data_IF_803526745969
#
_entry.id   IF_803526745969
#
_cell.length_a   1.000
_cell.length_b   1.000
_cell.length_c   1.000
_cell.angle_alpha   90.00
_cell.angle_beta   90.00
_cell.angle_gamma   90.00
#
_symmetry.space_group_name_H-M   'P 1'
#
loop_
_entity.id
_entity.type
_entity.pdbx_description
1 polymer ?
#
# COMPACT_ATOMS: atom_id res chain seq x y z
N UNK A 1 6.05 15.56 -5.00
CA UNK A 1 5.97 14.05 -5.70
C UNK A 1 5.59 14.38 -6.82
N UNK A 2 6.29 13.95 -7.73
CA UNK A 2 5.87 13.97 -9.33
C UNK A 2 4.40 13.65 -9.91
N UNK A 3 3.95 12.69 -9.28
CA UNK A 3 2.44 12.64 -9.37
C UNK A 3 1.52 14.13 -8.94
N UNK A 4 1.81 14.03 -7.74
CA UNK A 4 1.09 15.36 -7.32
C UNK A 4 1.02 16.50 -8.23
N UNK A 5 2.41 16.76 -8.70
CA UNK A 5 2.98 17.46 -9.43
C UNK A 5 2.29 17.57 -10.99
N UNK A 6 2.15 16.55 -10.97
CA UNK A 6 1.04 16.39 -12.54
C UNK A 6 -0.33 16.22 -12.31
N UNK A 7 -0.56 15.38 -11.07
CA UNK A 7 -1.95 16.06 -11.05
C UNK A 7 -2.57 17.56 -10.70
N UNK A 8 -1.72 18.09 -9.69
CA UNK A 8 -1.43 19.89 -9.97
C UNK A 8 -1.71 20.71 -11.09
N UNK A 9 -1.00 20.26 -12.22
CA UNK A 9 -0.99 20.46 -13.65
C UNK A 9 -2.03 19.92 -14.63
N UNK A 10 -2.81 18.78 -14.49
CA UNK A 10 -3.62 18.34 -14.92
C UNK A 10 -5.10 19.32 -14.20
N UNK A 11 -5.30 19.58 -13.03
CA UNK A 11 -6.36 20.25 -12.26
C UNK A 11 -6.06 21.77 -12.80
N UNK A 12 -4.67 22.59 -13.14
CA UNK A 12 -5.20 23.98 -13.61
C UNK A 12 -5.36 24.24 -15.31
N UNK A 13 -5.38 22.92 -16.11
CA UNK A 13 -5.76 23.25 -17.55
C UNK A 13 -7.19 22.65 -17.63
N UNK A 14 -7.53 22.39 -16.59
CA UNK A 14 -9.44 22.13 -16.77
C UNK A 14 -9.98 20.70 -16.83
N UNK A 15 -11.39 20.86 -17.02
CA UNK A 15 -11.90 19.13 -17.08
C UNK A 15 -11.39 18.41 -18.46
N UNK A 16 -9.73 18.86 -18.81
CA UNK A 16 -9.58 17.77 -20.06
C UNK A 16 -9.84 16.52 -19.33
N UNK A 17 -10.25 15.29 -19.58
CA UNK A 17 -10.83 13.88 -19.30
C UNK A 17 -9.85 13.77 -18.90
N UNK A 18 -10.78 12.62 -17.66
CA UNK A 18 -9.43 11.41 -16.80
C UNK A 18 -8.45 11.99 -16.04
N UNK A 19 -8.42 12.89 -15.20
CA UNK A 19 -7.90 13.26 -14.05
C UNK A 19 -7.83 12.10 -12.93
N UNK A 20 -9.28 11.37 -13.25
CA UNK A 20 -9.41 10.03 -12.60
C UNK A 20 -8.38 9.06 -12.79
N UNK A 21 -7.65 8.50 -14.04
CA UNK A 21 -6.87 7.60 -13.88
C UNK A 21 -5.31 8.42 -13.15
N UNK A 22 -4.76 9.74 -13.18
CA UNK A 22 -3.58 9.98 -12.07
C UNK A 22 -3.75 10.00 -10.98
N UNK A 23 -5.25 10.14 -10.64
CA UNK A 23 -5.83 9.78 -9.14
C UNK A 23 -5.83 8.09 -8.60
N UNK A 24 -6.38 7.24 -9.51
CA UNK A 24 -6.08 5.90 -9.53
C UNK A 24 -4.81 5.32 -9.27
N UNK A 25 -3.62 6.01 -9.88
CA UNK A 25 -2.12 5.63 -9.46
C UNK A 25 -1.38 6.18 -8.32
N UNK A 26 -1.91 7.17 -7.78
CA UNK A 26 -1.65 8.08 -6.45
C UNK A 26 -1.19 6.86 -5.54
N UNK A 27 0.38 7.14 -4.94
CA UNK A 27 0.71 6.72 -3.93
C UNK A 27 -0.06 6.63 -2.65
N UNK A 28 0.01 5.59 -1.81
CA UNK A 28 -0.11 5.78 -0.35
C UNK A 28 1.08 6.00 0.62
N UNK A 29 0.81 7.20 1.15
CA UNK A 29 2.13 7.37 2.14
C UNK A 29 2.13 6.21 3.19
N UNK A 30 3.35 5.68 3.82
CA UNK A 30 3.13 4.95 4.70
C UNK A 30 4.13 4.94 5.95
N UNK A 31 4.29 4.63 6.81
CA UNK A 31 5.67 4.81 7.97
C UNK A 31 5.95 3.32 8.21
N UNK A 32 7.36 3.49 8.11
CA UNK A 32 7.57 1.82 8.06
C UNK A 32 8.93 1.93 9.06
N UNK A 33 9.18 1.06 10.26
CA UNK A 33 10.54 0.81 10.48
C UNK A 33 11.08 -0.21 10.18
N UNK A 34 12.32 0.19 9.58
CA UNK A 34 13.59 -0.68 9.02
C UNK A 34 14.73 -0.90 10.44
N UNK A 35 14.68 -2.07 10.70
CA UNK A 35 16.26 -2.17 10.82
C UNK A 35 17.59 -1.88 10.43
N UNK A 36 18.26 -0.84 10.72
CA UNK A 36 19.46 -0.45 10.57
C UNK A 36 20.88 -0.81 11.13
N UNK A 37 21.77 -1.39 10.51
CA UNK A 37 22.37 -2.44 11.06
C UNK A 37 24.03 -0.89 11.66
N UNK A 38 24.15 -1.04 13.24
CA UNK A 38 24.94 -0.27 13.20
C UNK A 38 26.44 -0.52 12.42
N UNK A 39 27.31 0.30 12.27
CA UNK A 39 28.68 0.35 11.98
C UNK A 39 29.33 -0.91 12.91
N UNK A 40 29.08 -1.00 13.88
CA UNK A 40 30.21 -1.76 14.81
C UNK A 40 29.25 -3.41 14.83
N UNK A 41 28.42 -3.76 14.06
CA UNK A 41 27.41 -4.94 14.11
C UNK A 41 26.82 -5.26 15.22
N UNK A 42 27.04 -4.42 16.35
CA UNK A 42 26.36 -5.04 17.49
C UNK A 42 25.20 -4.43 17.94
N UNK A 43 24.22 -3.65 17.44
CA UNK A 43 23.31 -3.07 17.91
C UNK A 43 22.38 -2.78 16.40
N UNK A 44 21.18 -3.12 16.72
CA UNK A 44 20.38 -2.69 15.81
C UNK A 44 19.04 -1.07 16.20
N UNK A 45 19.62 -0.53 15.21
CA UNK A 45 18.77 0.41 15.36
C UNK A 45 17.69 0.58 14.52
N UNK A 46 16.36 1.27 15.08
CA UNK A 46 15.47 0.90 14.24
C UNK A 46 15.31 2.66 13.72
N UNK A 47 15.09 3.09 12.72
CA UNK A 47 14.30 4.15 11.96
C UNK A 47 13.32 3.72 11.62
N UNK A 48 12.74 5.27 11.29
CA UNK A 48 11.31 5.44 10.56
C UNK A 48 11.21 6.06 9.09
N UNK A 49 10.63 5.43 8.14
CA UNK A 49 11.18 5.31 7.02
C UNK A 49 9.68 5.40 6.64
N UNK A 50 9.28 6.76 5.48
CA UNK A 50 8.03 6.93 4.73
C UNK A 50 8.36 6.22 3.59
N UNK A 51 7.71 5.54 3.31
CA UNK A 51 7.70 4.42 1.93
C UNK A 51 6.38 5.01 1.35
N UNK A 52 6.06 4.66 0.11
CA UNK A 52 5.05 5.10 -0.63
C UNK A 52 4.75 3.87 -1.64
N UNK A 53 3.79 3.31 -1.62
CA UNK A 53 2.70 2.37 -1.71
C UNK A 53 2.25 2.30 -3.01
N UNK A 54 2.57 1.91 -4.24
CA UNK A 54 1.53 2.19 -5.61
C UNK A 54 0.50 1.46 -5.52
N UNK A 55 -0.97 1.49 -5.54
CA UNK A 55 -1.72 0.40 -6.06
C UNK A 55 -1.63 -0.70 -7.02
N UNK A 56 -0.77 -0.78 -7.79
CA UNK A 56 -0.65 -1.26 -8.82
C UNK A 56 0.27 -2.54 -8.18
N UNK A 57 1.52 -2.19 -7.66
CA UNK A 57 2.15 -3.38 -6.65
C UNK A 57 1.53 -3.66 -4.95
N UNK A 58 0.46 -3.60 -4.81
CA UNK A 58 -0.75 -3.92 -4.29
C UNK A 58 -1.04 -5.54 -4.95
N UNK A 59 -1.92 -5.07 -6.01
CA UNK A 59 -2.40 -6.10 -7.08
C UNK A 59 -1.13 -7.28 -7.40
N UNK A 60 0.55 -7.19 -6.88
CA UNK A 60 1.12 -8.07 -7.51
C UNK A 60 1.77 -8.63 -5.82
N UNK A 61 0.95 -8.13 -5.04
CA UNK A 61 1.37 -8.61 -3.47
C UNK A 61 0.62 -10.31 -3.52
N UNK A 62 1.19 -11.69 -3.25
CA UNK A 62 0.59 -12.44 -3.38
C UNK A 62 0.13 -12.91 -1.61
N UNK A 63 0.67 -12.32 -0.80
CA UNK A 63 0.23 -12.57 0.31
C UNK A 63 -1.30 -12.30 0.70
N UNK A 64 -1.64 -11.53 0.40
CA UNK A 64 -3.09 -10.72 0.35
C UNK A 64 -3.99 -12.45 0.25
N UNK A 65 -4.00 -12.67 -0.84
CA UNK A 65 -4.72 -14.04 -1.18
C UNK A 65 -4.88 -15.43 -0.01
N UNK A 66 -3.19 -15.20 0.37
CA UNK A 66 -3.37 -16.31 1.62
C UNK A 66 -4.45 -15.83 3.26
N UNK A 67 -4.33 -14.65 3.24
CA UNK A 67 -5.53 -14.13 4.10
C UNK A 67 -6.67 -14.02 3.53
N UNK A 68 -6.71 -13.70 2.80
CA UNK A 68 -8.66 -14.13 2.36
C UNK A 68 -9.01 -15.63 1.73
N UNK A 69 -8.37 -16.49 1.66
CA UNK A 69 -8.80 -18.06 1.93
C UNK A 69 -8.61 -18.22 3.23
N UNK A 70 -7.77 -18.17 4.34
CA UNK A 70 -8.03 -17.93 5.67
C UNK A 70 -8.92 -17.35 6.09
N UNK A 71 -9.55 -16.49 5.66
CA UNK A 71 -10.68 -15.37 6.35
C UNK A 71 -12.09 -16.63 5.70
N UNK A 72 -11.80 -17.16 4.52
CA UNK A 72 -13.39 -17.72 3.56
C UNK A 72 -13.21 -18.98 4.22
N UNK A 73 -11.90 -19.55 4.67
CA UNK A 73 -12.28 -20.97 6.01
C UNK A 73 -13.16 -20.75 6.92
N UNK A 74 -12.44 -19.77 7.72
CA UNK A 74 -13.13 -18.95 9.14
C UNK A 74 -14.52 -19.28 8.92
N UNK A 75 -15.08 -18.10 8.48
CA UNK A 75 -16.30 -18.15 7.70
C UNK A 75 -17.32 -19.18 7.30
N UNK A 76 -16.68 -20.41 6.70
CA UNK A 76 -17.22 -21.81 6.59
C UNK A 76 -17.01 -22.84 7.75
N UNK A 77 -16.14 -22.33 8.86
CA UNK A 77 -16.24 -22.88 9.96
C UNK A 77 -17.29 -22.40 11.04
N UNK A 78 -17.67 -20.57 10.79
CA UNK A 78 -18.74 -20.53 12.07
C UNK A 78 -19.89 -20.55 11.47
N UNK A 79 -19.89 -20.47 9.99
CA UNK A 79 -21.17 -20.37 9.81
C UNK A 79 -21.99 -21.73 9.56
N UNK A 80 -21.49 -23.06 10.10
CA UNK A 80 -22.32 -24.43 10.50
C UNK A 80 -22.50 -24.90 11.89
N UNK A 81 -22.40 -23.75 12.86
CA UNK A 81 -22.29 -23.93 14.20
C UNK A 81 -23.94 -23.24 14.75
N UNK A 82 -24.49 -22.40 13.56
CA UNK A 82 -26.22 -21.66 13.96
C UNK A 82 -26.85 -22.00 12.84
N UNK A 83 -27.04 -23.68 13.17
CA UNK A 83 -27.87 -24.23 12.13
C UNK A 83 -29.04 -25.44 13.26
#
# INVERSE_FOLDING_TARGET
>A
MLLEEWLNKEVSFGDLDDISLVQTKAPRKVKRKRPVPSEDGSTIAYKEFIDYIFPEEIALAPNLKIVEAAYRWKRQKMGDDDE
#
